data_IF_981089503178
#
_entry.id   IF_981089503178
#
_cell.length_a   1.000
_cell.length_b   1.000
_cell.length_c   1.000
_cell.angle_alpha   90.00
_cell.angle_beta   90.00
_cell.angle_gamma   90.00
#
_symmetry.space_group_name_H-M   'P 1'
#
loop_
_entity.id
_entity.type
_entity.pdbx_description
1 polymer ?
#
# COMPACT_ATOMS: atom_id res chain seq x y z
N UNK A 1 -0.80 3.07 -9.70
CA UNK A 1 -1.26 4.36 -9.00
C UNK A 1 0.10 4.99 -9.05
N UNK A 2 1.20 4.59 -8.37
CA UNK A 2 2.28 5.52 -7.79
C UNK A 2 3.36 5.29 -9.25
N UNK A 3 3.59 4.73 -10.43
CA UNK A 3 3.70 4.61 -11.30
C UNK A 3 3.31 5.42 -12.14
N UNK A 4 2.88 6.61 -11.67
CA UNK A 4 3.06 7.99 -12.29
C UNK A 4 3.65 8.91 -12.42
N UNK A 5 4.54 8.68 -11.15
CA UNK A 5 5.82 9.63 -10.93
C UNK A 5 6.97 8.76 -10.34
N UNK A 6 7.13 7.24 -9.77
CA UNK A 6 8.04 6.56 -9.22
C UNK A 6 8.64 6.10 -10.83
N UNK A 7 10.14 6.21 -10.87
CA UNK A 7 10.62 5.84 -12.04
C UNK A 7 11.96 5.05 -11.60
N UNK A 8 11.85 4.64 -10.71
CA UNK A 8 13.64 3.70 -10.02
C UNK A 8 13.13 2.60 -8.87
N UNK A 9 11.95 2.09 -8.98
CA UNK A 9 11.08 0.99 -8.11
C UNK A 9 10.75 -0.10 -9.82
N UNK A 10 11.09 -1.60 -9.58
CA UNK A 10 10.37 -2.31 -10.31
C UNK A 10 9.34 -2.76 -9.30
N UNK A 11 8.31 -3.12 -10.21
CA UNK A 11 7.56 -4.35 -10.37
C UNK A 11 6.68 -4.64 -11.15
N UNK A 12 5.83 -6.35 -10.59
CA UNK A 12 5.38 -7.27 -11.63
C UNK A 12 4.10 -7.76 -10.73
N UNK A 13 2.98 -8.19 -11.67
CA UNK A 13 1.91 -8.61 -11.02
C UNK A 13 1.54 -9.86 -12.50
N UNK A 14 0.94 -10.98 -11.78
CA UNK A 14 0.18 -11.59 -12.36
C UNK A 14 -1.31 -11.10 -12.80
N UNK A 15 -1.78 -11.52 -14.19
CA UNK A 15 -2.76 -10.93 -14.46
C UNK A 15 -3.45 -11.93 -15.47
N UNK A 16 -4.42 -12.16 -14.98
CA UNK A 16 -5.58 -13.99 -14.81
C UNK A 16 -6.67 -13.03 -15.00
N UNK A 17 -7.32 -12.95 -16.34
CA UNK A 17 -8.58 -13.45 -16.63
C UNK A 17 -9.81 -14.12 -16.96
N UNK A 18 -10.81 -14.65 -15.99
CA UNK A 18 -11.46 -15.64 -15.63
C UNK A 18 -12.99 -14.95 -15.60
N UNK A 19 -14.33 -15.66 -16.05
CA UNK A 19 -15.48 -15.01 -16.12
C UNK A 19 -15.78 -13.53 -16.19
N UNK A 20 -14.55 -13.07 -16.97
CA UNK A 20 -15.24 -11.43 -17.22
C UNK A 20 -14.28 -10.75 -16.24
N UNK A 21 -13.73 -11.35 -15.10
CA UNK A 21 -12.94 -10.84 -13.93
C UNK A 21 -11.59 -10.57 -14.31
N UNK A 22 -10.89 -9.39 -14.22
CA UNK A 22 -9.26 -9.70 -14.12
C UNK A 22 -9.29 -9.90 -12.77
N UNK A 23 -8.15 -10.72 -12.69
CA UNK A 23 -7.37 -10.85 -11.15
C UNK A 23 -5.98 -10.48 -11.01
N UNK A 24 -5.53 -9.44 -10.73
CA UNK A 24 -4.40 -9.09 -10.29
C UNK A 24 -3.39 -9.61 -9.10
N UNK A 25 -2.49 -10.60 -9.64
CA UNK A 25 -1.78 -11.50 -8.81
C UNK A 25 -0.40 -10.59 -8.14
N UNK A 26 -0.29 -10.82 -6.87
CA UNK A 26 0.95 -9.59 -5.95
C UNK A 26 2.38 -10.50 -6.62
N UNK A 27 3.30 -10.39 -7.06
CA UNK A 27 4.49 -11.12 -7.59
C UNK A 27 5.53 -10.10 -6.67
N UNK A 28 6.13 -11.16 -5.81
CA UNK A 28 7.12 -10.14 -5.21
C UNK A 28 8.81 -10.40 -6.08
N UNK A 29 9.16 -9.30 -6.69
CA UNK A 29 10.24 -9.80 -7.05
C UNK A 29 11.51 -10.21 -6.36
N UNK A 30 12.84 -10.74 -6.70
CA UNK A 30 13.82 -11.37 -6.42
C UNK A 30 14.68 -9.99 -5.68
N UNK A 31 14.32 -10.22 -4.27
CA UNK A 31 15.12 -9.12 -3.51
C UNK A 31 16.75 -10.10 -2.66
N UNK A 32 17.43 -9.00 -2.50
CA UNK A 32 18.82 -9.69 -1.32
C UNK A 32 18.05 -9.82 -0.32
N UNK A 33 19.16 -10.73 0.34
CA UNK A 33 18.91 -11.34 1.91
C UNK A 33 19.45 -9.84 2.30
N UNK A 34 17.73 -9.49 3.44
CA UNK A 34 18.15 -8.92 4.30
C UNK A 34 19.11 -8.53 5.32
N UNK A 35 20.01 -7.60 5.84
CA UNK A 35 20.72 -7.58 6.93
C UNK A 35 20.45 -7.58 8.57
N UNK A 36 20.68 -7.92 9.18
CA UNK A 36 20.20 -7.76 10.45
C UNK A 36 19.63 -6.30 11.05
N UNK A 37 20.37 -5.19 10.23
CA UNK A 37 19.84 -3.89 10.50
C UNK A 37 18.51 -3.53 9.77
N UNK A 38 18.22 -4.41 8.51
CA UNK A 38 17.41 -3.56 7.73
C UNK A 38 16.15 -4.70 8.30
N UNK A 39 16.21 -5.74 8.87
CA UNK A 39 15.34 -6.57 9.93
C UNK A 39 14.67 -5.70 10.69
N UNK A 40 15.90 -5.37 11.70
CA UNK A 40 15.50 -4.10 12.72
C UNK A 40 14.88 -3.24 12.53
N UNK A 41 15.10 -2.50 10.88
CA UNK A 41 14.41 -1.32 10.67
C UNK A 41 12.66 -2.05 10.40
N UNK A 42 12.46 -2.97 10.23
CA UNK A 42 11.11 -3.34 9.46
C UNK A 42 10.30 -3.54 11.04
N UNK A 43 11.18 -4.57 11.42
CA UNK A 43 10.65 -4.24 13.21
C UNK A 43 10.23 -3.20 13.83
N UNK A 44 10.80 -1.96 13.87
CA UNK A 44 10.39 -0.73 14.25
C UNK A 44 8.68 -0.25 13.51
N UNK A 45 8.19 -0.61 12.89
CA UNK A 45 7.09 -0.84 12.11
C UNK A 45 6.39 -1.59 12.94
N UNK A 46 6.41 -2.59 12.78
CA UNK A 46 5.42 -3.32 14.09
C UNK A 46 5.31 -3.30 15.66
N UNK A 47 6.17 -3.00 15.70
CA UNK A 47 6.86 -2.48 17.20
C UNK A 47 6.00 -0.73 17.06
N UNK A 48 6.19 0.30 17.08
CA UNK A 48 5.06 1.42 16.36
C UNK A 48 3.53 0.92 16.42
N UNK A 49 3.17 0.09 15.40
CA UNK A 49 1.72 -0.39 15.66
C UNK A 49 1.85 -0.96 16.83
N UNK A 50 1.89 -1.99 17.30
CA UNK A 50 1.87 -2.35 18.46
C UNK A 50 1.77 -1.68 20.12
N UNK A 51 2.67 -0.36 19.93
CA UNK A 51 2.52 0.63 20.94
C UNK A 51 1.28 1.39 20.68
N UNK A 52 0.89 1.64 19.12
CA UNK A 52 -0.29 3.09 18.82
C UNK A 52 -1.33 2.37 19.09
N UNK A 53 -1.46 0.72 19.64
CA UNK A 53 -2.60 0.60 19.59
C UNK A 53 -3.27 -0.18 20.98
N UNK A 54 -4.22 -0.78 21.21
CA UNK A 54 -4.48 -1.24 22.70
C UNK A 54 -4.74 -2.81 22.31
N UNK A 55 -3.85 -3.18 23.69
CA UNK A 55 -4.14 -4.97 23.63
C UNK A 55 -4.45 -4.99 24.99
N UNK A 56 -6.08 -5.65 25.36
CA UNK A 56 -6.25 -5.72 26.53
C UNK A 56 -5.32 -6.98 27.05
N UNK A 57 -4.38 -7.42 26.84
CA UNK A 57 -3.34 -8.64 27.45
C UNK A 57 -2.21 -7.97 27.24
N UNK A 58 -2.08 -6.98 27.40
CA UNK A 58 -0.74 -6.00 28.17
C UNK A 58 -1.30 -5.37 28.87
N UNK A 59 -0.11 -6.00 30.25
CA UNK A 59 -0.35 -5.43 31.81
C UNK A 59 0.17 -3.80 31.35
N UNK A 60 -0.19 -2.80 32.46
CA UNK A 60 0.38 -1.22 32.51
C UNK A 60 1.97 -1.47 32.93
N UNK A 61 2.55 -1.23 32.27
CA UNK A 61 4.11 -0.77 32.08
C UNK A 61 4.89 -2.36 31.83
N UNK A 62 4.30 -3.09 31.14
CA UNK A 62 4.79 -4.24 30.41
C UNK A 62 5.32 -3.25 28.96
N UNK A 63 6.69 -3.42 28.90
CA UNK A 63 7.27 -3.63 27.09
C UNK A 63 7.12 -3.79 26.31
N UNK A 64 6.77 -3.54 25.34
CA UNK A 64 5.89 -4.35 24.00
C UNK A 64 7.24 -6.08 23.78
N UNK A 65 6.55 -7.02 23.47
CA UNK A 65 7.53 -7.76 23.62
C UNK A 65 6.26 -9.17 22.56
N UNK A 66 6.87 -10.27 22.27
CA UNK A 66 6.35 -11.12 20.96
C UNK A 66 5.41 -11.08 19.69
N UNK A 67 5.80 -9.71 18.93
CA UNK A 67 5.16 -9.37 18.26
C UNK A 67 5.37 -9.92 17.14
N UNK A 68 4.56 -10.70 16.14
CA UNK A 68 4.49 -11.61 15.40
C UNK A 68 3.55 -11.01 14.06
N UNK A 69 4.80 -10.63 13.51
CA UNK A 69 4.40 -10.27 11.85
C UNK A 69 3.21 -10.50 10.86
N UNK A 70 2.67 -12.30 11.40
CA UNK A 70 2.04 -13.03 10.67
C UNK A 70 0.32 -12.77 10.94
N UNK A 71 0.43 -12.03 12.14
CA UNK A 71 -1.26 -11.38 12.09
C UNK A 71 -1.18 -10.42 12.17
N UNK A 72 -2.45 -10.59 10.79
CA UNK A 72 -3.10 -9.25 10.12
C UNK A 72 -4.11 -9.00 9.90
N UNK A 73 -5.29 -8.16 10.04
CA UNK A 73 -6.68 -8.05 9.88
C UNK A 73 -6.96 -7.55 8.41
N UNK A 74 -7.59 -8.46 7.65
CA UNK A 74 -7.75 -7.50 6.09
C UNK A 74 -9.09 -7.14 5.64
N UNK A 75 -9.52 -6.16 5.34
CA UNK A 75 -10.80 -5.40 4.98
C UNK A 75 -11.03 -6.04 3.69
N UNK A 76 -12.13 -6.71 3.53
CA UNK A 76 -12.46 -6.49 1.63
C UNK A 76 -13.12 -5.13 1.67
N UNK A 77 -13.00 -4.67 0.56
CA UNK A 77 -13.44 -3.17 -0.08
C UNK A 77 -14.01 -3.59 -1.76
N UNK A 78 -15.26 -3.07 -1.67
CA UNK A 78 -15.64 -2.64 -3.30
C UNK A 78 -15.23 -1.10 -3.17
N UNK A 79 -14.34 -0.68 -4.13
CA UNK A 79 -14.36 0.35 -5.03
C UNK A 79 -14.95 0.72 -6.27
N UNK A 80 -14.84 1.78 -7.29
CA UNK A 80 -14.49 2.02 -8.38
C UNK A 80 -13.47 3.43 -8.83
N UNK A 81 -12.83 2.44 -10.08
CA UNK A 81 -12.35 3.67 -10.48
C UNK A 81 -12.91 4.25 -12.14
N UNK A 82 -12.87 5.09 -12.52
CA UNK A 82 -13.68 5.43 -13.46
C UNK A 82 -14.88 5.05 -14.09
N UNK A 83 -14.67 4.06 -15.22
CA UNK A 83 -15.55 2.80 -15.72
C UNK A 83 -15.68 1.31 -14.92
N UNK A 84 -15.02 1.32 -13.92
CA UNK A 84 -13.78 0.14 -13.28
C UNK A 84 -14.06 -0.61 -12.06
N UNK A 85 -15.24 -1.07 -11.61
CA UNK A 85 -15.45 -1.78 -10.52
C UNK A 85 -14.15 -2.72 -9.78
N UNK A 86 -13.60 -2.28 -8.62
CA UNK A 86 -12.75 -3.32 -8.01
C UNK A 86 -13.03 -3.76 -6.92
N UNK A 87 -12.98 -4.85 -6.81
CA UNK A 87 -12.81 -5.81 -5.20
C UNK A 87 -11.32 -5.92 -5.00
N UNK A 88 -10.81 -5.35 -3.62
CA UNK A 88 -9.53 -5.58 -3.32
C UNK A 88 -9.57 -6.17 -1.69
N UNK A 89 -9.10 -6.58 -1.22
CA UNK A 89 -8.48 -7.07 0.11
C UNK A 89 -7.53 -5.77 0.76
N UNK A 90 -7.68 -4.92 1.81
CA UNK A 90 -6.74 -3.86 2.39
C UNK A 90 -6.22 -4.36 3.95
N UNK A 91 -5.07 -4.79 4.23
CA UNK A 91 -4.98 -4.93 5.48
C UNK A 91 -4.78 -3.14 6.18
N UNK A 92 -5.33 -3.51 7.81
CA UNK A 92 -5.81 -2.31 8.54
C UNK A 92 -4.88 -2.93 9.45
N UNK A 93 -4.38 -1.73 9.78
CA UNK A 93 -3.19 -1.85 11.38
C UNK A 93 -4.64 -1.53 12.61
N UNK A 94 -5.33 -0.52 12.53
CA UNK A 94 -6.28 -0.08 13.66
C UNK A 94 -7.37 0.10 13.18
N UNK A 95 -8.46 0.48 14.09
CA UNK A 95 -9.71 1.42 14.01
C UNK A 95 -9.96 2.31 15.39
N UNK A 96 -10.52 2.92 15.19
CA UNK A 96 -11.11 4.19 16.01
C UNK A 96 -12.67 4.11 15.94
N UNK A 97 -13.36 4.70 16.85
CA UNK A 97 -14.53 5.52 16.38
C UNK A 97 -14.82 7.13 17.10
N UNK A 98 -16.00 7.87 15.70
CA UNK A 98 -16.28 9.08 16.81
C UNK A 98 -16.94 8.82 17.70
N UNK A 99 -17.39 9.63 18.38
CA UNK A 99 -18.40 9.74 19.68
C UNK A 99 -19.82 9.67 19.47
N UNK A 100 -20.13 9.52 17.88
CA UNK A 100 -21.40 8.76 17.47
C UNK A 100 -21.46 7.58 17.25
N UNK A 101 -20.32 6.84 17.47
CA UNK A 101 -20.45 5.61 17.35
C UNK A 101 -19.69 5.20 16.41
N UNK A 102 -19.59 5.81 15.01
CA UNK A 102 -19.21 5.26 13.61
C UNK A 102 -17.29 5.01 13.89
N UNK A 103 -17.29 3.44 13.27
CA UNK A 103 -15.69 3.17 13.51
C UNK A 103 -15.27 3.49 11.83
N UNK A 104 -13.84 3.86 11.91
CA UNK A 104 -13.32 4.28 10.50
C UNK A 104 -11.94 3.57 10.84
N UNK A 105 -11.26 3.10 9.95
CA UNK A 105 -9.61 2.53 9.87
C UNK A 105 -8.82 3.75 10.55
N UNK A 106 -7.33 3.65 10.80
CA UNK A 106 -6.01 4.52 10.60
C UNK A 106 -5.09 3.76 10.28
N UNK A 107 -4.57 4.12 9.53
CA UNK A 107 -2.96 3.42 9.05
C UNK A 107 -2.15 3.80 9.98
N UNK A 108 -1.24 3.24 10.23
CA UNK A 108 0.32 3.67 11.11
C UNK A 108 1.01 3.41 9.83
N UNK A 109 1.96 4.38 10.22
CA UNK A 109 3.20 4.32 9.85
C UNK A 109 4.79 4.95 10.67
N UNK A 110 5.82 4.25 10.30
CA UNK A 110 7.16 4.68 11.00
C UNK A 110 7.95 5.64 9.91
N UNK A 111 8.77 6.36 10.18
CA UNK A 111 9.52 7.35 9.38
C UNK A 111 11.00 7.26 10.13
N UNK A 112 11.93 7.89 9.41
CA UNK A 112 12.93 8.67 10.32
C UNK A 112 12.45 9.97 10.43
N UNK A 113 13.05 10.59 11.15
CA UNK A 113 12.39 12.06 11.85
C UNK A 113 13.14 12.37 10.49
N UNK A 114 12.55 13.65 10.23
CA UNK A 114 12.78 14.46 8.97
C UNK A 114 13.96 15.89 9.51
N UNK A 115 15.25 15.81 7.71
CA UNK A 115 15.92 17.12 8.40
C UNK A 115 15.83 17.79 6.57
N UNK A 116 16.43 18.84 6.76
CA UNK A 116 16.06 19.61 5.45
C UNK A 116 16.50 18.79 4.10
N UNK A 117 17.45 17.38 4.02
CA UNK A 117 17.70 16.51 3.06
C UNK A 117 16.76 15.50 3.05
N UNK A 118 15.72 15.29 4.09
CA UNK A 118 15.44 14.37 3.97
C UNK A 118 13.70 14.14 3.80
N UNK A 119 13.13 15.62 3.76
CA UNK A 119 11.83 16.38 4.04
C UNK A 119 11.45 16.27 2.40
N UNK A 120 12.40 16.75 1.59
CA UNK A 120 11.12 16.42 0.01
C UNK A 120 11.20 15.29 -0.36
N UNK A 121 12.36 14.52 -0.06
CA UNK A 121 12.52 12.69 -0.79
C UNK A 121 10.75 12.33 0.17
N UNK A 122 10.74 12.47 1.34
CA UNK A 122 9.87 12.19 2.25
C UNK A 122 8.43 12.74 1.53
N UNK A 123 8.41 13.83 1.45
CA UNK A 123 7.17 14.62 0.39
C UNK A 123 6.86 14.10 -0.75
N UNK A 124 7.62 14.13 -1.79
CA UNK A 124 7.73 13.31 -2.88
C UNK A 124 7.07 11.97 -3.28
N UNK A 125 7.93 11.09 -2.26
CA UNK A 125 7.68 9.63 -2.62
C UNK A 125 7.30 9.13 -1.46
N UNK A 126 7.37 8.94 -0.42
CA UNK A 126 7.04 7.94 0.86
C UNK A 126 5.77 8.52 0.96
N UNK A 127 5.33 10.07 1.08
CA UNK A 127 3.69 10.67 1.26
C UNK A 127 2.81 10.05 0.10
N UNK A 128 3.65 10.00 -1.22
CA UNK A 128 2.50 9.46 -2.15
C UNK A 128 2.18 8.19 -2.27
N UNK A 129 2.94 7.15 -1.40
CA UNK A 129 2.53 5.76 -1.42
C UNK A 129 1.80 5.91 -0.56
N UNK A 130 2.25 6.05 0.88
CA UNK A 130 1.33 6.28 2.35
C UNK A 130 -0.65 6.86 1.72
N UNK A 131 -0.58 8.02 1.00
CA UNK A 131 -1.69 8.41 0.44
C UNK A 131 -2.36 7.60 -0.52
N UNK A 132 -1.80 6.86 -1.69
CA UNK A 132 -2.30 5.96 -2.44
C UNK A 132 -2.97 4.95 -1.85
N UNK A 133 -2.18 4.45 -0.52
CA UNK A 133 -2.67 3.31 -0.17
C UNK A 133 -4.11 3.53 0.91
N UNK A 134 -4.04 4.46 2.13
CA UNK A 134 -4.90 4.96 2.41
C UNK A 134 -6.02 5.81 1.86
N UNK A 135 -5.65 6.18 0.66
CA UNK A 135 -7.34 6.74 -0.17
C UNK A 135 -7.86 5.67 -0.68
N UNK A 136 -7.28 4.40 -1.43
CA UNK A 136 -7.96 3.84 -2.46
C UNK A 136 -8.70 2.80 -1.14
N UNK A 137 -8.09 2.69 -0.10
CA UNK A 137 -8.83 1.76 0.91
C UNK A 137 -10.23 2.78 1.98
N UNK A 138 -9.92 3.64 1.56
CA UNK A 138 -10.94 4.86 2.31
C UNK A 138 -10.33 4.95 3.51
N UNK A 139 -9.09 4.77 3.78
CA UNK A 139 -8.90 5.31 5.50
C UNK A 139 -9.13 6.76 5.77
N UNK A 140 -9.36 7.61 6.50
CA UNK A 140 -9.27 8.61 6.34
C UNK A 140 -8.57 9.21 7.12
N UNK A 141 -7.47 8.55 8.33
CA UNK A 141 -6.20 9.26 8.91
C UNK A 141 -5.21 8.10 8.61
N UNK A 142 -4.18 8.70 8.61
CA UNK A 142 -2.51 7.97 8.91
C UNK A 142 -2.28 8.93 9.96
N UNK A 143 -1.44 8.04 11.05
CA UNK A 143 -0.60 8.35 12.35
C UNK A 143 1.23 7.61 12.00
N UNK A 144 1.83 9.01 11.73
CA UNK A 144 3.48 8.50 11.64
C UNK A 144 4.15 8.81 12.60
N UNK A 145 4.28 7.67 12.91
CA UNK A 145 5.71 7.76 14.22
C UNK A 145 6.98 7.85 13.61
N UNK A 146 7.51 9.41 14.30
CA UNK A 146 9.13 9.55 13.45
C UNK A 146 9.77 9.37 14.60
N UNK A 147 11.12 8.14 14.19
CA UNK A 147 12.09 8.00 15.07
C UNK A 147 13.33 8.19 14.63
N UNK A 148 14.35 8.42 15.79
CA UNK A 148 15.93 8.49 14.94
C UNK A 148 16.92 7.27 14.63
N UNK A 149 17.52 7.75 14.42
CA UNK A 149 18.22 6.56 13.91
C UNK A 149 18.81 5.31 14.71
N UNK A 150 18.23 5.58 16.27
CA UNK A 150 18.69 4.22 17.08
C UNK A 150 17.45 3.34 17.38
N UNK A 151 16.15 4.19 16.69
CA UNK A 151 14.71 3.64 16.41
C UNK A 151 14.28 3.64 18.14
N UNK A 152 14.53 5.46 18.48
CA UNK A 152 13.40 5.65 19.36
C UNK A 152 12.73 6.55 19.02
N UNK A 153 11.53 7.04 19.19
CA UNK A 153 10.09 7.36 18.47
C UNK A 153 10.74 9.04 19.37
N UNK A 154 10.52 9.88 18.39
CA UNK A 154 10.82 11.46 18.66
C UNK A 154 9.70 12.50 18.94
N UNK A 155 8.68 11.98 17.39
CA UNK A 155 7.41 12.39 17.32
C UNK A 155 6.63 11.76 16.52
N UNK A 156 5.36 12.16 16.98
CA UNK A 156 3.94 11.62 15.90
C UNK A 156 3.45 12.62 15.40
N UNK A 157 2.79 12.45 14.26
CA UNK A 157 1.63 13.12 13.55
C UNK A 157 0.97 12.69 12.96
N UNK A 158 -0.48 13.44 12.90
CA UNK A 158 -1.75 12.64 12.45
C UNK A 158 -1.74 13.33 10.97
N UNK A 159 -2.09 12.71 10.07
CA UNK A 159 -1.97 13.22 8.78
C UNK A 159 -4.23 12.92 8.03
N UNK A 160 -4.31 13.83 7.97
CA UNK A 160 -6.11 13.13 7.39
C UNK A 160 -5.18 13.27 5.81
N UNK A 161 -5.95 11.11 5.42
CA UNK A 161 -6.03 11.72 4.11
C UNK A 161 -5.90 12.50 2.87
N UNK A 162 -7.08 12.86 3.20
CA UNK A 162 -7.39 13.75 2.41
C UNK A 162 -6.68 15.50 1.98
N UNK A 163 -6.06 15.41 2.89
CA UNK A 163 -5.18 17.15 3.34
C UNK A 163 -3.92 17.15 2.91
N UNK A 164 -3.61 15.82 2.84
CA UNK A 164 -2.38 14.90 2.11
C UNK A 164 -2.30 15.92 0.36
N UNK A 165 -3.01 15.84 -0.16
CA UNK A 165 -3.03 16.36 -1.53
C UNK A 165 -2.75 17.58 -1.30
N UNK A 166 -3.52 18.52 -0.79
CA UNK A 166 -3.29 20.19 -0.73
C UNK A 166 -2.12 20.54 -0.34
N UNK A 167 -1.49 19.88 0.73
CA UNK A 167 -0.10 19.48 0.78
C UNK A 167 1.34 19.91 0.25
N UNK A 168 1.22 18.89 -0.40
CA UNK A 168 1.85 18.71 -1.97
C UNK A 168 1.27 19.10 -3.16
N UNK A 169 0.52 19.49 -3.26
CA UNK A 169 0.10 20.50 -4.47
C UNK A 169 0.77 21.87 -4.38
N UNK A 170 0.85 22.24 -3.11
CA UNK A 170 1.40 23.56 -3.02
C UNK A 170 2.55 23.65 -2.98
N UNK A 171 3.34 22.59 -2.83
CA UNK A 171 5.17 22.29 -3.51
C UNK A 171 5.06 21.73 -4.49
N UNK A 172 3.89 21.61 -5.63
CA UNK A 172 3.76 20.95 -7.05
C UNK A 172 4.58 20.10 -7.17
N UNK A 173 4.33 18.58 -6.33
CA UNK A 173 5.27 17.56 -6.06
C UNK A 173 4.88 16.79 -6.83
N UNK A 174 3.33 16.47 -6.11
CA UNK A 174 2.81 15.36 -7.22
C UNK A 174 1.02 15.54 -7.26
N UNK A 175 0.17 15.30 -8.17
CA UNK A 175 -1.14 15.50 -7.77
C UNK A 175 -1.48 14.53 -8.54
N UNK A 176 -2.52 14.18 -7.11
CA UNK A 176 -3.61 12.54 -6.80
C UNK A 176 -4.59 12.40 -8.39
N UNK A 177 -4.75 13.18 -8.80
CA UNK A 177 -5.82 13.28 -10.19
C UNK A 177 -4.48 12.64 -11.01
N UNK A 178 -3.52 12.78 -11.19
CA UNK A 178 -2.54 12.41 -12.58
C UNK A 178 -2.44 11.09 -11.80
N UNK A 179 -2.30 10.45 -9.90
CA UNK A 179 -2.38 9.18 -10.30
C UNK A 179 -3.61 8.52 -10.52
N UNK A 180 -5.06 8.95 -10.38
CA UNK A 180 -6.05 8.30 -10.75
C UNK A 180 -6.15 8.19 -11.74
N UNK A 181 -6.03 9.40 -13.09
CA UNK A 181 -5.99 9.52 -14.44
C UNK A 181 -5.27 8.35 -14.89
N UNK A 182 -4.41 8.45 -14.41
CA UNK A 182 -2.94 7.44 -15.41
C UNK A 182 -3.44 5.82 -14.74
N UNK A 183 -4.18 5.57 -13.82
CA UNK A 183 -4.32 4.56 -13.58
C UNK A 183 -5.89 3.67 -13.91
N UNK A 184 -6.72 4.89 -14.21
CA UNK A 184 -7.88 4.61 -15.31
C UNK A 184 -7.40 3.86 -16.39
N UNK A 185 -6.63 4.72 -17.35
CA UNK A 185 -6.14 4.69 -18.59
C UNK A 185 -5.46 3.41 -18.49
N UNK A 186 -4.57 2.84 -17.49
CA UNK A 186 -3.99 1.71 -17.29
C UNK A 186 -5.18 0.21 -16.93
N UNK A 187 -6.03 0.79 -16.27
CA UNK A 187 -7.30 0.03 -16.23
C UNK A 187 -7.96 -0.28 -17.87
N UNK A 188 -8.53 0.46 -18.30
CA UNK A 188 -9.17 0.76 -19.54
C UNK A 188 -8.10 -0.08 -20.77
N UNK A 189 -6.84 -0.09 -20.75
CA UNK A 189 -5.75 -0.85 -21.21
C UNK A 189 -5.91 -2.48 -21.02
N UNK A 190 -5.88 -2.57 -20.14
CA UNK A 190 -5.61 -3.81 -19.39
C UNK A 190 -7.37 -4.45 -19.77
N UNK A 191 -8.37 -3.89 -19.22
CA UNK A 191 -9.61 -5.18 -19.39
C UNK A 191 -9.82 -5.26 -20.73
N UNK A 192 -9.31 -4.27 -21.87
CA UNK A 192 -9.73 -4.02 -23.19
C UNK A 192 -8.93 -4.98 -23.49
N UNK A 193 -7.32 -5.19 -23.37
CA UNK A 193 -5.87 -6.23 -24.08
C UNK A 193 -6.16 -7.70 -23.62
N UNK A 194 -6.26 -7.40 -22.32
CA UNK A 194 -6.66 -9.38 -21.80
C UNK A 194 -7.52 -9.73 -21.92
N UNK A 195 -7.46 -11.03 -22.63
CA UNK A 195 -8.49 -12.13 -22.91
C UNK A 195 -8.44 -12.80 -21.87
N UNK A 196 -10.12 -13.55 -22.74
CA UNK A 196 -10.53 -14.56 -21.72
C UNK A 196 -9.89 -15.83 -21.63
N UNK A 197 -9.41 -16.60 -19.93
CA UNK A 197 -8.87 -17.60 -19.93
C UNK A 197 -7.51 -17.51 -20.66
N UNK A 198 -6.95 -16.59 -20.54
CA UNK A 198 -5.62 -15.99 -20.63
C UNK A 198 -4.64 -15.52 -19.55
N UNK A 199 -3.61 -15.78 -19.39
CA UNK A 199 -1.99 -15.53 -18.43
C UNK A 199 -1.60 -14.57 -19.05
N UNK A 200 -1.31 -13.10 -18.06
CA UNK A 200 -0.15 -12.48 -18.00
C UNK A 200 0.59 -12.01 -17.50
N UNK A 201 2.13 -11.29 -17.89
CA UNK A 201 2.60 -10.59 -16.27
C UNK A 201 2.43 -9.46 -16.70
N UNK A 202 1.91 -8.37 -16.03
CA UNK A 202 1.94 -7.12 -16.10
C UNK A 202 3.52 -6.83 -15.58
N UNK A 203 4.22 -5.36 -15.60
CA UNK A 203 5.21 -5.24 -15.46
C UNK A 203 5.73 -3.99 -15.70
N UNK A 204 6.80 -3.26 -14.38
CA UNK A 204 6.86 -1.74 -15.04
C UNK A 204 8.28 -1.77 -14.30
N UNK A 205 9.22 -2.16 -15.35
CA UNK A 205 10.80 -2.54 -15.20
C UNK A 205 11.95 -0.84 -16.09
N UNK A 206 13.20 -0.65 -15.80
CA UNK A 206 13.85 0.17 -16.27
C UNK A 206 14.03 0.19 -17.83
N UNK A 207 13.69 0.65 -18.54
CA UNK A 207 14.11 2.51 -18.11
C UNK A 207 12.84 3.09 -17.79
N UNK A 208 11.62 2.44 -17.25
CA UNK A 208 10.63 3.32 -16.79
C UNK A 208 10.13 3.68 -17.42
N UNK A 209 9.54 3.61 -18.75
CA UNK A 209 9.14 4.80 -19.93
C UNK A 209 7.34 4.03 -20.18
N UNK A 210 7.61 2.85 -20.08
CA UNK A 210 6.35 2.09 -20.46
C UNK A 210 6.15 0.86 -19.46
N UNK A 211 4.55 0.63 -19.10
CA UNK A 211 4.47 -0.84 -18.93
C UNK A 211 3.86 -1.83 -20.24
N UNK A 212 4.19 -3.02 -19.71
CA UNK A 212 4.65 -4.27 -20.60
C UNK A 212 3.80 -5.36 -20.59
N UNK A 213 2.99 -5.98 -21.25
CA UNK A 213 2.09 -7.22 -20.82
C UNK A 213 2.48 -8.16 -21.46
N UNK A 214 3.43 -9.40 -21.36
CA UNK A 214 3.40 -10.57 -21.58
C UNK A 214 2.91 -11.57 -21.31
N UNK A 215 3.17 -12.70 -22.45
CA UNK A 215 2.59 -13.81 -22.10
C UNK A 215 2.74 -14.37 -20.64
N UNK A 216 2.41 -15.18 -19.95
CA UNK A 216 3.20 -15.98 -18.72
C UNK A 216 2.64 -17.34 -18.86
N UNK A 217 3.39 -18.27 -18.22
CA UNK A 217 2.96 -19.75 -18.54
C UNK A 217 1.98 -20.46 -18.00
N UNK A 218 1.53 -19.54 -16.45
CA UNK A 218 0.41 -20.65 -15.78
C UNK A 218 -0.56 -19.64 -14.39
N UNK A 219 -1.71 -19.73 -14.49
CA UNK A 219 -2.25 -19.39 -13.38
C UNK A 219 -2.06 -20.00 -12.17
N UNK A 220 -2.14 -19.27 -10.82
CA UNK A 220 -2.08 -19.32 -9.77
C UNK A 220 -3.06 -20.58 -9.51
N UNK A 221 -3.04 -22.06 -8.61
CA UNK A 221 -4.21 -22.61 -8.40
C UNK A 221 -5.30 -21.96 -7.10
N UNK A 222 -4.68 -20.79 -6.59
CA UNK A 222 -5.92 -20.55 -5.62
C UNK A 222 -7.25 -19.99 -6.96
N UNK A 223 -6.24 -19.11 -8.06
CA UNK A 223 -7.35 -18.46 -9.05
C UNK A 223 -8.20 -19.41 -9.47
N UNK A 224 -7.67 -20.66 -9.94
CA UNK A 224 -7.90 -21.79 -10.69
C UNK A 224 -9.51 -22.76 -9.63
N UNK A 225 -8.54 -22.85 -8.58
CA UNK A 225 -9.70 -23.27 -7.28
C UNK A 225 -10.86 -22.25 -7.16
N UNK A 226 -10.88 -21.10 -7.21
CA UNK A 226 -12.13 -20.26 -6.81
C UNK A 226 -12.67 -20.49 -8.04
N UNK A 227 -12.74 -19.89 -9.40
CA UNK A 227 -13.22 -20.38 -10.37
C UNK A 227 -13.50 -21.37 -10.71
N UNK A 228 -13.50 -22.50 -10.28
CA UNK A 228 -13.87 -23.98 -10.15
C UNK A 228 -15.17 -23.87 -9.13
N UNK A 229 -15.19 -22.62 -8.38
CA UNK A 229 -16.18 -22.66 -7.04
C UNK A 229 -17.76 -21.70 -7.60
N UNK A 230 -17.37 -21.32 -8.31
CA UNK A 230 -18.21 -20.87 -9.13
C UNK A 230 -19.81 -21.07 -10.09
#
# INVERSE_FOLDING_TARGET
MATAYIRHEPWEMGVHKRNGVVYLDVHKLPERPQSDFERRRCYWGYCFESLATEDPRRTDGEGIHHVDANVEYCSVIKTKLGAHRILMGAEMDCCDSTDDGRRFYVELKTNRELDYQTEERYEREKLLKVWIQSFLAGVPYIVIGFRDDRGKLVRTERLRTKDITQRVKMKNYWQGGVCLAFADEVLCWLYGTVKENEDYILQFAHPFTRLELLQAQSCPEEITNHVAQL
#
